data_IF_385296809392
#
_entry.id   IF_385296809392
#
_cell.length_a   1.000
_cell.length_b   1.000
_cell.length_c   1.000
_cell.angle_alpha   90.00
_cell.angle_beta   90.00
_cell.angle_gamma   90.00
#
_symmetry.space_group_name_H-M   'P 1'
#
loop_
_entity.id
_entity.type
_entity.pdbx_description
1 polymer ?
#
# COMPACT_ATOMS: atom_id res chain seq x y z
N UNK A 1 9.86 -2.69 -13.60
CA UNK A 1 9.91 -1.55 -14.62
C UNK A 1 10.39 -0.04 -13.77
N UNK A 2 10.51 0.06 -12.63
CA UNK A 2 11.14 1.36 -11.99
C UNK A 2 12.98 0.92 -12.13
N UNK A 3 13.31 0.12 -11.97
CA UNK A 3 15.10 -0.31 -12.52
C UNK A 3 15.54 0.26 -13.36
N UNK A 4 15.07 0.35 -14.50
CA UNK A 4 15.49 0.77 -15.78
C UNK A 4 15.30 2.19 -16.16
N UNK A 5 13.78 3.00 -15.07
CA UNK A 5 14.08 4.20 -14.92
C UNK A 5 15.28 4.96 -14.04
N UNK A 6 15.48 4.21 -13.34
CA UNK A 6 16.63 4.78 -12.40
C UNK A 6 18.20 4.74 -13.06
N UNK A 7 18.39 3.82 -13.58
CA UNK A 7 19.60 3.30 -14.39
C UNK A 7 19.61 4.40 -15.38
N UNK A 8 18.35 4.67 -16.22
CA UNK A 8 18.47 5.93 -17.41
C UNK A 8 18.74 7.08 -16.71
N UNK A 9 18.00 8.01 -15.64
CA UNK A 9 17.95 9.12 -15.01
C UNK A 9 19.83 9.14 -14.82
N UNK A 10 20.64 7.87 -13.87
CA UNK A 10 22.15 8.12 -13.47
C UNK A 10 23.01 8.62 -14.85
N UNK A 11 21.97 7.47 -15.98
CA UNK A 11 23.52 7.79 -17.28
C UNK A 11 23.14 9.06 -17.41
N UNK A 12 21.65 9.59 -17.70
CA UNK A 12 21.72 11.28 -18.09
C UNK A 12 22.26 11.92 -17.54
N UNK A 13 22.55 12.01 -15.88
CA UNK A 13 23.24 12.68 -14.72
C UNK A 13 24.59 12.81 -15.28
N UNK A 14 24.75 11.74 -15.61
CA UNK A 14 26.47 11.80 -16.05
C UNK A 14 26.61 12.66 -17.35
N UNK A 15 25.92 12.32 -18.05
CA UNK A 15 26.32 12.95 -19.43
C UNK A 15 25.90 14.26 -19.47
N UNK A 16 24.90 14.94 -18.37
CA UNK A 16 24.78 15.93 -18.24
C UNK A 16 26.34 17.05 -17.71
N UNK A 17 26.52 16.22 -16.33
CA UNK A 17 27.48 16.65 -15.62
C UNK A 17 29.10 16.97 -16.17
N UNK A 18 29.24 15.68 -16.96
CA UNK A 18 30.37 15.88 -18.18
C UNK A 18 30.30 16.77 -18.93
N UNK A 19 29.23 17.14 -19.28
CA UNK A 19 29.17 18.44 -20.48
C UNK A 19 29.02 19.81 -20.02
N UNK A 20 28.55 19.91 -18.48
CA UNK A 20 28.96 21.39 -18.07
C UNK A 20 30.48 21.36 -17.26
N UNK A 21 30.54 20.42 -16.84
CA UNK A 21 31.53 20.32 -15.78
C UNK A 21 33.30 19.55 -16.56
N UNK A 22 32.78 19.12 -17.57
CA UNK A 22 34.13 18.14 -17.70
C UNK A 22 34.21 16.85 -17.32
N UNK A 23 35.41 16.25 -17.99
CA UNK A 23 35.49 14.76 -16.84
C UNK A 23 36.43 15.13 -15.28
N UNK A 24 37.01 16.59 -15.61
CA UNK A 24 37.75 17.07 -14.03
C UNK A 24 36.54 17.44 -12.76
N UNK A 25 35.63 16.96 -13.51
CA UNK A 25 34.73 17.49 -12.59
C UNK A 25 34.14 18.83 -11.87
N UNK A 26 33.76 19.06 -10.57
CA UNK A 26 33.50 20.52 -9.74
C UNK A 26 34.73 20.36 -8.54
N UNK A 27 35.67 21.32 -8.14
CA UNK A 27 36.35 21.55 -7.46
C UNK A 27 37.59 20.18 -7.31
N UNK A 28 38.07 19.90 -8.11
CA UNK A 28 38.61 18.72 -8.15
C UNK A 28 38.09 17.30 -8.20
N UNK A 29 37.01 17.26 -7.84
CA UNK A 29 35.80 16.08 -7.17
C UNK A 29 35.47 15.38 -8.95
N UNK A 30 35.96 14.04 -9.20
CA UNK A 30 35.50 14.00 -10.72
C UNK A 30 34.21 13.30 -10.89
N UNK A 31 33.91 13.90 -12.26
CA UNK A 31 32.26 14.02 -12.07
C UNK A 31 32.16 12.20 -12.20
N UNK A 32 32.35 10.50 -11.66
CA UNK A 32 32.05 9.85 -11.87
C UNK A 32 31.52 9.76 -10.34
N UNK A 33 32.70 10.40 -9.38
CA UNK A 33 31.86 10.08 -7.56
C UNK A 33 30.41 11.10 -7.57
N UNK A 34 30.93 12.64 -8.27
CA UNK A 34 29.45 13.30 -8.02
C UNK A 34 28.21 12.19 -8.69
N UNK A 35 28.02 12.19 -9.82
CA UNK A 35 27.43 10.78 -10.48
C UNK A 35 26.43 9.91 -9.60
N UNK A 36 27.84 8.84 -8.73
CA UNK A 36 27.82 8.23 -7.82
C UNK A 36 26.81 8.47 -6.46
N UNK A 37 27.16 9.70 -5.90
CA UNK A 37 26.84 10.34 -5.17
C UNK A 37 25.05 10.80 -5.01
N UNK A 38 25.13 11.72 -6.58
CA UNK A 38 23.42 11.44 -6.94
C UNK A 38 22.28 10.64 -7.04
N UNK A 39 23.07 8.94 -8.01
CA UNK A 39 22.68 8.06 -7.88
C UNK A 39 21.93 7.53 -6.85
N UNK A 40 22.97 7.13 -5.22
CA UNK A 40 22.26 6.82 -4.31
C UNK A 40 21.63 7.70 -3.22
N UNK A 41 21.58 9.07 -3.87
CA UNK A 41 20.09 9.90 -3.20
C UNK A 41 19.29 10.14 -4.17
N UNK A 42 18.91 9.61 -4.99
CA UNK A 42 18.04 8.89 -5.90
C UNK A 42 17.27 8.05 -5.93
N UNK A 43 18.42 6.79 -5.31
CA UNK A 43 18.21 5.71 -4.67
C UNK A 43 17.07 5.50 -3.45
N UNK A 44 17.77 6.52 -2.57
CA UNK A 44 17.18 6.55 -1.21
C UNK A 44 15.91 7.32 -0.90
N UNK A 45 15.61 8.22 -1.90
CA UNK A 45 14.48 9.09 -2.42
C UNK A 45 13.74 8.27 -2.88
N UNK A 46 13.57 6.94 -4.06
CA UNK A 46 12.49 6.51 -4.43
C UNK A 46 12.29 4.96 -3.50
N UNK A 47 13.34 4.70 -2.72
CA UNK A 47 13.17 3.46 -1.69
C UNK A 47 12.30 4.32 -0.28
N UNK A 48 12.55 4.86 -0.26
CA UNK A 48 11.62 6.09 1.20
C UNK A 48 10.02 5.93 0.38
N UNK A 49 10.14 6.16 -0.94
CA UNK A 49 8.68 6.36 -1.60
C UNK A 49 7.79 4.69 -1.52
N UNK A 50 9.13 3.99 -1.72
CA UNK A 50 8.18 2.69 -1.87
C UNK A 50 7.72 1.71 -0.47
N UNK A 51 8.50 2.36 0.44
CA UNK A 51 8.61 1.96 1.75
C UNK A 51 7.31 2.79 2.42
N UNK A 52 6.91 3.87 2.05
CA UNK A 52 6.00 5.00 2.51
C UNK A 52 4.81 4.61 2.04
N UNK A 53 4.19 3.88 0.37
CA UNK A 53 2.93 3.68 0.11
C UNK A 53 2.57 2.71 1.02
N UNK A 54 3.34 1.88 2.08
CA UNK A 54 3.11 1.01 2.98
C UNK A 54 2.19 1.51 4.11
N UNK A 55 0.91 2.16 3.49
CA UNK A 55 0.19 3.20 4.45
C UNK A 55 -0.78 2.55 5.03
N UNK A 56 -1.56 1.68 4.69
CA UNK A 56 -3.02 0.45 5.18
C UNK A 56 -2.12 -0.64 4.98
N UNK A 57 -2.57 -1.04 6.30
CA UNK A 57 -2.42 -2.66 6.81
C UNK A 57 -3.81 -3.21 7.26
N UNK A 58 -3.79 -4.47 6.82
CA UNK A 58 -5.44 -4.71 7.51
C UNK A 58 -5.11 -6.45 8.04
N UNK A 59 -5.59 -6.56 9.37
CA UNK A 59 -5.33 -7.87 10.17
C UNK A 59 -6.66 -8.02 10.41
N UNK A 60 -6.98 -9.05 10.55
CA UNK A 60 -8.14 -9.99 10.61
C UNK A 60 -7.83 -11.10 11.63
N UNK A 61 -8.39 -11.01 13.05
CA UNK A 61 -8.37 -11.64 14.07
C UNK A 61 -9.31 -11.67 15.17
N UNK A 62 -9.54 -13.03 15.66
CA UNK A 62 -10.65 -13.32 16.86
C UNK A 62 -12.07 -12.64 16.58
N UNK A 63 -12.44 -12.64 14.95
CA UNK A 63 -13.74 -11.83 14.61
C UNK A 63 -13.56 -10.19 14.49
N UNK A 64 -12.40 -9.84 14.55
CA UNK A 64 -12.44 -8.52 15.19
C UNK A 64 -11.38 -8.22 13.51
N UNK A 65 -11.44 -7.31 12.61
CA UNK A 65 -10.36 -6.37 11.77
C UNK A 65 -10.65 -5.11 12.14
N UNK A 66 -8.92 -5.47 11.89
CA UNK A 66 -8.08 -3.86 12.45
C UNK A 66 -7.61 -3.64 11.41
N UNK A 67 -7.96 -2.06 10.69
CA UNK A 67 -7.16 -1.40 10.39
C UNK A 67 -6.40 -0.34 10.76
N UNK A 68 -4.92 -0.68 10.51
CA UNK A 68 -3.65 0.29 10.62
C UNK A 68 -3.51 1.61 9.54
N UNK A 69 -4.09 2.65 9.27
CA UNK A 69 -3.67 3.84 8.65
C UNK A 69 -3.19 4.64 9.13
N UNK A 70 -1.65 5.04 8.74
CA UNK A 70 -0.53 6.21 9.35
C UNK A 70 -0.65 5.60 10.87
N UNK A 71 -0.48 4.55 11.15
CA UNK A 71 0.20 4.04 12.16
C UNK A 71 -0.89 3.82 13.57
N UNK A 72 -2.22 4.69 12.96
CA UNK A 72 -3.57 4.73 13.75
C UNK A 72 -4.56 3.55 13.67
N UNK A 73 -4.57 2.17 14.53
CA UNK A 73 -4.95 1.15 14.50
C UNK A 73 -6.86 1.60 14.80
N UNK A 74 -7.72 1.13 13.71
CA UNK A 74 -8.80 1.08 14.25
C UNK A 74 -9.42 -0.30 14.38
N UNK A 75 -10.25 -0.80 15.29
CA UNK A 75 -10.58 -1.99 15.00
C UNK A 75 -12.34 -2.11 14.97
N UNK A 76 -12.84 -3.13 14.74
CA UNK A 76 -14.07 -3.04 14.36
C UNK A 76 -14.76 -4.64 14.71
N UNK A 77 -15.59 -4.95 15.35
CA UNK A 77 -16.17 -6.49 15.45
C UNK A 77 -16.72 -7.05 13.81
N UNK A 78 -16.53 -7.69 13.40
CA UNK A 78 -17.08 -8.45 12.11
C UNK A 78 -18.20 -8.67 12.14
N UNK A 79 -18.97 -9.15 13.27
CA UNK A 79 -20.72 -9.41 13.49
C UNK A 79 -21.28 -8.47 13.49
N UNK A 80 -20.84 -7.26 14.36
CA UNK A 80 -21.81 -6.32 14.80
C UNK A 80 -21.63 -4.82 13.59
N UNK A 81 -20.59 -5.01 12.29
CA UNK A 81 -20.30 -3.86 11.93
C UNK A 81 -20.62 -4.25 10.34
N UNK A 82 -21.09 -2.86 9.82
CA UNK A 82 -21.72 -3.04 8.03
C UNK A 82 -20.32 -3.03 7.30
N UNK A 83 -20.00 -3.95 6.28
CA UNK A 83 -19.06 -3.76 5.26
C UNK A 83 -19.23 -3.48 4.13
N UNK A 84 -19.25 -2.41 3.38
CA UNK A 84 -19.48 -2.07 1.77
C UNK A 84 -18.15 -1.81 0.84
N UNK A 85 -17.91 -2.89 0.01
CA UNK A 85 -16.70 -2.46 -1.22
C UNK A 85 -17.04 -1.63 -2.26
N UNK A 86 -16.51 -0.73 -2.29
CA UNK A 86 -16.91 0.22 -3.47
C UNK A 86 -15.19 -0.14 -4.51
N UNK A 87 -15.42 -0.20 -5.59
CA UNK A 87 -14.10 -0.26 -6.76
C UNK A 87 -14.93 1.05 -7.43
N UNK A 88 -13.84 1.64 -7.93
CA UNK A 88 -13.85 3.38 -8.65
C UNK A 88 -12.87 2.72 -9.76
N UNK A 89 -12.93 2.70 -11.27
CA UNK A 89 -11.87 2.59 -12.51
C UNK A 89 -11.60 4.15 -12.92
N UNK A 90 -10.71 5.16 -12.52
CA UNK A 90 -10.35 6.07 -12.71
C UNK A 90 -8.70 6.15 -13.88
N UNK A 91 -8.93 6.27 -14.57
CA UNK A 91 -8.02 6.19 -15.81
C UNK A 91 -7.29 4.98 -16.15
N UNK A 92 -7.96 3.99 -15.91
CA UNK A 92 -7.28 2.61 -15.63
C UNK A 92 -6.15 2.50 -14.85
N UNK A 93 -6.62 2.58 -13.35
CA UNK A 93 -6.15 2.58 -12.25
C UNK A 93 -7.60 1.85 -11.81
N UNK A 94 -7.67 0.98 -10.63
CA UNK A 94 -8.67 0.13 -10.11
C UNK A 94 -8.54 1.16 -8.75
N UNK A 95 -9.27 2.00 -8.44
CA UNK A 95 -10.02 2.27 -6.83
C UNK A 95 -10.18 1.98 -5.52
N UNK A 96 -9.83 0.82 -4.49
CA UNK A 96 -11.07 0.26 -3.83
C UNK A 96 -11.03 0.67 -2.43
N UNK A 97 -12.22 1.26 -2.44
CA UNK A 97 -12.59 1.64 -0.75
C UNK A 97 -13.10 0.00 -0.16
N UNK A 98 -12.98 0.27 1.53
CA UNK A 98 -14.03 -0.41 2.32
C UNK A 98 -14.98 1.00 3.23
N UNK A 99 -16.07 0.73 3.01
CA UNK A 99 -16.85 1.36 4.60
C UNK A 99 -17.03 0.09 5.63
N UNK A 100 -16.99 1.29 6.29
CA UNK A 100 -17.23 -0.17 7.85
C UNK A 100 -17.99 0.93 8.59
N UNK A 101 -19.71 0.11 8.95
CA UNK A 101 -20.63 1.04 9.33
C UNK A 101 -20.12 0.34 10.80
N UNK A 102 -20.03 1.06 11.82
CA UNK A 102 -20.26 0.22 13.43
C UNK A 102 -21.83 0.13 14.08
N UNK A 103 -21.26 -0.35 15.26
CA UNK A 103 -22.38 -0.35 15.68
C UNK A 103 -22.83 0.72 16.85
N UNK A 104 -22.36 2.01 16.13
CA UNK A 104 -23.37 3.43 16.17
C UNK A 104 -23.66 4.46 15.45
N UNK A 105 -23.94 3.49 13.99
CA UNK A 105 -23.98 3.92 12.67
C UNK A 105 -23.30 5.17 12.39
N UNK A 106 -21.92 4.77 12.72
CA UNK A 106 -20.78 5.82 12.18
C UNK A 106 -20.23 4.97 11.15
N UNK A 107 -19.81 5.87 9.94
CA UNK A 107 -19.16 4.89 8.63
C UNK A 107 -17.51 5.41 8.79
N UNK A 108 -16.81 4.72 8.49
CA UNK A 108 -15.14 4.87 8.35
C UNK A 108 -15.17 4.53 6.73
N UNK A 109 -14.59 5.02 6.42
CA UNK A 109 -13.98 4.87 4.92
C UNK A 109 -12.58 4.90 4.94
N UNK A 110 -11.93 3.86 4.35
CA UNK A 110 -10.51 3.51 4.18
C UNK A 110 -10.14 2.88 2.21
N UNK A 111 -9.87 4.14 1.89
CA UNK A 111 -8.37 3.63 0.80
C UNK A 111 -7.63 2.30 0.64
N UNK A 112 -8.39 1.55 0.58
CA UNK A 112 -7.77 0.03 0.20
C UNK A 112 -7.08 -0.57 -1.05
N UNK A 113 -6.87 0.45 -2.18
CA UNK A 113 -6.69 0.59 -3.28
C UNK A 113 -4.62 -0.47 -3.33
N UNK A 114 -4.26 -0.26 -2.03
CA UNK A 114 -2.79 -0.54 -1.73
C UNK A 114 -2.51 -1.71 -1.62
N UNK A 115 -4.08 -2.69 -1.69
CA UNK A 115 -4.19 -4.26 -1.78
C UNK A 115 -4.31 -4.43 -2.72
N UNK A 116 -3.72 -5.68 -3.37
CA UNK A 116 -4.12 -6.11 -4.51
C UNK A 116 -5.19 -6.53 -4.63
N UNK A 117 -6.01 -6.65 -6.12
CA UNK A 117 -7.45 -7.61 -6.43
C UNK A 117 -7.95 -9.18 -5.41
N UNK A 118 -6.58 -9.39 -5.19
CA UNK A 118 -7.04 -11.15 -5.06
C UNK A 118 -7.30 -10.51 -3.09
N UNK A 119 -6.20 -10.25 -2.81
CA UNK A 119 -6.41 -9.56 -1.71
C UNK A 119 -7.90 -9.20 -0.69
N UNK A 120 -8.02 -8.13 -1.55
CA UNK A 120 -9.41 -7.66 -1.79
C UNK A 120 -10.66 -8.89 -1.79
N UNK A 121 -10.29 -9.88 -2.64
CA UNK A 121 -11.62 -10.75 -2.69
C UNK A 121 -11.30 -11.81 -1.98
N UNK A 122 -10.34 -11.99 -0.95
CA UNK A 122 -9.93 -12.72 0.03
C UNK A 122 -10.86 -12.14 1.33
N UNK A 123 -10.21 -10.68 1.36
CA UNK A 123 -11.05 -10.37 2.09
C UNK A 123 -12.36 -10.08 2.73
N UNK A 124 -12.91 -9.82 1.90
CA UNK A 124 -14.46 -9.97 1.11
C UNK A 124 -15.08 -11.15 1.40
N UNK A 125 -14.46 -12.14 1.05
CA UNK A 125 -14.83 -13.77 1.26
C UNK A 125 -14.75 -13.94 2.69
N UNK A 126 -13.69 -13.91 3.64
CA UNK A 126 -13.07 -14.04 4.79
C UNK A 126 -14.49 -12.98 5.59
N UNK A 127 -14.68 -11.64 5.47
CA UNK A 127 -15.85 -11.19 6.52
C UNK A 127 -17.60 -11.95 6.08
N UNK A 128 -17.22 -12.20 4.66
CA UNK A 128 -18.93 -12.77 4.23
C UNK A 128 -18.67 -14.26 4.96
N UNK A 129 -17.83 -14.49 5.45
CA UNK A 129 -17.96 -16.13 5.96
C UNK A 129 -18.07 -16.22 7.51
N UNK A 130 -17.93 -15.06 8.32
CA UNK A 130 -17.61 -14.51 10.04
C UNK A 130 -19.09 -14.13 9.88
N UNK A 131 -19.59 -13.58 8.95
CA UNK A 131 -21.10 -12.65 9.17
C UNK A 131 -22.26 -13.70 8.62
N UNK A 132 -21.72 -14.98 7.93
CA UNK A 132 -22.82 -16.11 7.73
C UNK A 132 -22.46 -16.90 8.83
N UNK A 133 -23.52 -17.11 9.90
CA UNK A 133 -23.03 -18.35 10.53
C UNK A 133 -24.13 -19.04 9.59
N UNK A 134 -22.73 -20.87 9.73
CA UNK A 134 -22.72 -21.74 8.92
C UNK A 134 -24.12 -22.63 9.35
N UNK A 135 -25.21 -22.49 8.62
CA UNK A 135 -26.56 -23.35 9.19
C UNK A 135 -26.34 -24.72 10.02
N UNK A 136 -24.89 -25.19 9.49
CA UNK A 136 -24.98 -26.72 10.14
C UNK A 136 -23.84 -26.91 11.18
N UNK A 137 -23.50 -25.52 11.68
CA UNK A 137 -23.01 -25.38 13.38
C UNK A 137 -23.85 -25.45 14.69
N UNK A 138 -25.16 -25.05 14.24
CA UNK A 138 -25.99 -25.30 15.40
C UNK A 138 -26.83 -26.68 15.84
N UNK A 139 -26.17 -27.57 15.05
CA UNK A 139 -26.94 -28.76 15.80
C UNK A 139 -25.69 -30.00 16.90
N UNK A 140 -25.19 -29.57 16.95
CA UNK A 140 -23.71 -30.11 17.59
C UNK A 140 -23.69 -29.98 19.19
N UNK A 141 -24.51 -29.21 19.85
CA UNK A 141 -24.48 -28.62 21.04
C UNK A 141 -25.78 -28.74 21.57
N UNK A 142 -26.88 -29.83 21.69
CA UNK A 142 -27.53 -30.66 22.29
C UNK A 142 -27.34 -32.00 22.61
N UNK A 143 -26.91 -32.60 23.15
CA UNK A 143 -26.87 -33.66 23.93
C UNK A 143 -25.98 -33.83 25.54
#
# INVERSE_FOLDING_TARGET
MYLFGLGFVVVLSYFALQHFFGLEGVYGIPTVYLTAVIGVIIFLLMAKSVISDAKLRVEVENMQITIIEDKNPQTFDIRSSGFEFESHIYSGDSQHFLTITDSNDQKHSFDISGLGQIEVQELKALISSIQKPDPNKIQTQED
#
